data_IF_649107304586
#
_entry.id   IF_649107304586
#
_cell.length_a   1.000
_cell.length_b   1.000
_cell.length_c   1.000
_cell.angle_alpha   90.00
_cell.angle_beta   90.00
_cell.angle_gamma   90.00
#
_symmetry.space_group_name_H-M   'P 1'
#
loop_
_entity.id
_entity.type
_entity.pdbx_description
1 polymer ?
#
# COMPACT_ATOMS: atom_id res chain seq x y z
N UNK A 1 -30.08 -38.03 -58.03
CA UNK A 1 -30.18 -39.29 -57.71
C UNK A 1 -28.56 -39.71 -57.03
N UNK A 2 -28.48 -39.74 -55.55
CA UNK A 2 -27.64 -40.32 -54.54
C UNK A 2 -27.96 -40.12 -53.62
N UNK A 3 -28.26 -39.99 -52.66
CA UNK A 3 -28.41 -41.50 -51.69
C UNK A 3 -27.13 -40.86 -50.82
N UNK A 4 -27.29 -41.03 -49.63
CA UNK A 4 -28.28 -41.86 -48.78
C UNK A 4 -28.28 -41.45 -47.18
N UNK A 5 -29.72 -41.67 -46.67
CA UNK A 5 -29.31 -42.13 -45.01
C UNK A 5 -28.42 -41.52 -43.95
N UNK A 6 -29.00 -41.15 -42.52
CA UNK A 6 -30.65 -40.99 -41.85
C UNK A 6 -29.95 -40.42 -40.87
N UNK A 7 -31.32 -38.98 -40.71
CA UNK A 7 -32.28 -39.32 -40.10
C UNK A 7 -32.61 -39.96 -38.36
N UNK A 8 -32.27 -38.92 -37.83
CA UNK A 8 -33.34 -39.08 -36.29
C UNK A 8 -32.98 -37.56 -35.92
N UNK A 9 -34.17 -36.50 -36.10
CA UNK A 9 -35.72 -35.82 -35.47
C UNK A 9 -35.71 -36.64 -34.35
N UNK A 10 -36.29 -35.45 -33.35
CA UNK A 10 -37.24 -34.66 -33.58
C UNK A 10 -36.58 -34.03 -32.02
N UNK A 11 -37.39 -32.35 -31.92
CA UNK A 11 -37.20 -31.67 -30.98
C UNK A 11 -38.36 -31.79 -29.87
N UNK A 12 -37.57 -31.22 -28.52
CA UNK A 12 -38.11 -30.83 -26.99
C UNK A 12 -40.18 -30.96 -27.11
N UNK A 13 -41.34 -31.01 -26.46
CA UNK A 13 -40.78 -29.93 -25.23
C UNK A 13 -40.86 -29.92 -23.80
N UNK A 14 -40.99 -29.22 -22.99
CA UNK A 14 -41.62 -28.73 -21.74
C UNK A 14 -41.91 -29.41 -20.27
N UNK A 15 -41.49 -29.60 -19.34
CA UNK A 15 -41.68 -29.51 -18.16
C UNK A 15 -40.59 -29.26 -17.08
N UNK A 16 -40.99 -28.33 -16.49
CA UNK A 16 -41.51 -27.63 -14.82
C UNK A 16 -40.70 -28.24 -14.01
N UNK A 17 -40.23 -27.04 -12.83
CA UNK A 17 -39.73 -26.15 -12.29
C UNK A 17 -40.61 -27.76 -11.15
N UNK A 18 -39.80 -28.50 -10.02
CA UNK A 18 -40.06 -28.61 -8.28
C UNK A 18 -39.06 -28.92 -7.71
N UNK A 19 -39.48 -28.38 -6.50
CA UNK A 19 -37.99 -28.55 -5.26
C UNK A 19 -37.50 -29.30 -5.08
N UNK A 20 -35.99 -29.55 -5.08
CA UNK A 20 -35.22 -30.03 -4.13
C UNK A 20 -35.00 -29.58 -2.75
N UNK A 21 -35.76 -30.15 -1.51
CA UNK A 21 -35.98 -29.90 -0.15
C UNK A 21 -34.72 -29.65 0.83
N UNK A 22 -34.39 -29.17 1.62
CA UNK A 22 -33.38 -29.29 2.39
C UNK A 22 -33.90 -30.59 3.38
N UNK A 23 -33.26 -31.39 3.80
CA UNK A 23 -33.13 -32.19 4.93
C UNK A 23 -32.07 -32.27 5.62
N UNK A 24 -32.04 -30.59 6.83
CA UNK A 24 -30.94 -30.83 7.63
C UNK A 24 -31.24 -31.15 9.19
N UNK A 25 -31.01 -32.47 9.45
CA UNK A 25 -31.48 -32.87 10.95
C UNK A 25 -30.93 -31.42 11.98
N UNK A 26 -32.03 -30.83 12.54
CA UNK A 26 -31.81 -30.80 13.97
C UNK A 26 -31.25 -31.68 14.69
N UNK A 27 -30.26 -31.53 16.04
CA UNK A 27 -29.71 -32.14 17.39
C UNK A 27 -29.46 -30.91 17.78
N UNK A 28 -30.45 -30.54 18.77
CA UNK A 28 -29.64 -30.08 19.87
C UNK A 28 -28.95 -30.17 20.46
N UNK A 29 -28.01 -29.77 20.67
CA UNK A 29 -26.64 -29.98 21.44
C UNK A 29 -26.38 -28.83 22.53
N UNK A 30 -27.20 -29.17 24.04
CA UNK A 30 -26.92 -28.11 24.74
C UNK A 30 -25.32 -27.12 25.34
N UNK A 31 -25.29 -26.16 25.14
CA UNK A 31 -24.37 -25.21 25.10
C UNK A 31 -24.17 -25.08 26.94
N UNK A 32 -23.13 -25.98 26.79
CA UNK A 32 -22.38 -25.59 28.49
C UNK A 32 -21.39 -24.90 28.09
N UNK A 33 -21.20 -23.69 28.62
CA UNK A 33 -19.94 -22.24 28.28
C UNK A 33 -18.91 -22.94 28.93
N UNK A 34 -17.95 -23.48 27.63
CA UNK A 34 -16.99 -22.99 27.65
C UNK A 34 -16.09 -21.66 28.30
N UNK A 35 -15.65 -22.37 29.81
CA UNK A 35 -14.47 -21.19 30.03
C UNK A 35 -13.88 -20.99 29.09
N UNK A 36 -13.79 -20.42 28.31
CA UNK A 36 -12.65 -19.66 27.09
C UNK A 36 -11.85 -18.93 28.15
N UNK A 37 -10.32 -19.73 28.17
CA UNK A 37 -8.99 -19.04 28.19
C UNK A 37 -9.29 -17.85 28.00
N UNK A 38 -9.25 -16.81 28.28
CA UNK A 38 -8.74 -15.50 27.33
C UNK A 38 -7.60 -15.92 27.47
N UNK A 39 -7.13 -16.21 26.26
CA UNK A 39 -5.95 -16.07 25.60
C UNK A 39 -5.65 -14.29 25.09
N UNK A 40 -4.99 -14.01 26.19
CA UNK A 40 -4.89 -12.30 26.09
C UNK A 40 -4.20 -11.82 24.93
N UNK A 41 -4.55 -11.93 23.74
CA UNK A 41 -3.58 -11.69 22.82
C UNK A 41 -3.26 -10.14 22.71
N UNK A 42 -1.72 -10.74 23.08
CA UNK A 42 -0.57 -9.62 23.16
C UNK A 42 -0.74 -8.66 22.24
N UNK A 43 -0.65 -7.54 22.93
CA UNK A 43 -1.54 -6.00 22.20
C UNK A 43 -0.80 -5.87 20.79
N UNK A 44 -1.39 -6.22 20.01
CA UNK A 44 -0.37 -5.39 18.44
C UNK A 44 -0.21 -4.53 18.50
N UNK A 45 0.76 -3.80 18.75
CA UNK A 45 1.32 -2.54 18.51
C UNK A 45 0.77 -1.61 17.63
N UNK A 46 0.55 -0.45 18.03
CA UNK A 46 -0.52 0.83 17.90
C UNK A 46 0.56 1.01 16.21
N UNK A 47 -0.19 0.51 14.46
CA UNK A 47 0.14 0.82 13.67
C UNK A 47 0.15 2.16 13.11
N UNK A 48 -0.47 2.82 13.60
CA UNK A 48 -0.61 4.48 13.33
C UNK A 48 0.96 4.80 14.04
N UNK A 49 0.80 5.15 15.08
CA UNK A 49 1.92 5.25 16.32
C UNK A 49 2.91 4.64 15.80
N UNK A 50 3.14 3.17 15.69
CA UNK A 50 4.24 2.56 15.91
C UNK A 50 4.68 2.12 17.47
N UNK A 51 3.90 2.55 18.36
CA UNK A 51 3.94 2.05 20.06
C UNK A 51 3.76 0.85 19.97
N UNK A 52 4.45 0.23 21.12
CA UNK A 52 4.61 -1.19 21.34
C UNK A 52 4.60 -2.07 19.82
N UNK A 53 5.64 -1.70 18.86
CA UNK A 53 6.51 -2.93 17.65
C UNK A 53 7.53 -1.98 17.51
N UNK A 54 8.08 -3.28 17.99
CA UNK A 54 10.06 -3.16 17.73
C UNK A 54 10.54 -2.33 16.81
N UNK A 55 11.36 -1.20 17.29
CA UNK A 55 12.08 -0.37 16.32
C UNK A 55 13.78 -0.31 16.56
N UNK A 56 14.18 -0.95 15.77
CA UNK A 56 15.58 -1.18 15.91
C UNK A 56 16.15 0.49 15.64
N UNK A 57 15.65 1.52 14.70
CA UNK A 57 15.89 2.87 14.52
C UNK A 57 15.53 3.56 15.03
N UNK A 58 15.40 3.69 16.24
CA UNK A 58 14.73 4.27 16.90
C UNK A 58 14.72 6.29 17.27
N UNK A 59 16.27 6.13 17.41
CA UNK A 59 16.59 7.76 16.89
C UNK A 59 16.02 8.30 15.78
N UNK A 60 15.34 9.43 15.97
CA UNK A 60 14.75 10.53 15.20
C UNK A 60 15.54 11.60 15.31
N UNK A 61 16.08 11.54 14.09
CA UNK A 61 16.80 12.96 13.89
C UNK A 61 15.86 13.96 12.91
N UNK A 62 15.50 14.98 13.69
CA UNK A 62 14.98 16.05 13.00
C UNK A 62 15.48 17.09 12.33
N UNK A 63 15.12 17.92 11.11
CA UNK A 63 15.93 18.80 10.66
C UNK A 63 17.14 18.73 9.93
N UNK A 64 17.39 17.71 9.67
CA UNK A 64 18.93 16.66 9.21
C UNK A 64 19.56 16.88 7.93
N UNK A 65 19.03 17.61 7.01
CA UNK A 65 19.30 18.29 5.55
C UNK A 65 18.89 19.21 4.99
N UNK A 66 19.83 20.43 4.68
CA UNK A 66 18.89 21.22 4.28
C UNK A 66 19.32 21.46 2.83
N UNK A 67 17.91 21.85 1.45
CA UNK A 67 17.89 22.30 0.86
C UNK A 67 18.97 23.57 0.14
N UNK A 68 19.83 23.20 -1.11
CA UNK A 68 20.25 24.57 -1.46
C UNK A 68 19.57 25.60 -1.79
N UNK A 69 20.31 26.88 -1.68
CA UNK A 69 19.83 28.41 -2.70
C UNK A 69 18.80 28.50 -1.60
N UNK A 70 18.53 28.20 -0.49
CA UNK A 70 17.74 28.51 0.89
C UNK A 70 15.94 27.89 0.69
N UNK A 71 16.07 27.21 -0.48
CA UNK A 71 14.34 26.38 -0.58
C UNK A 71 14.32 25.82 1.00
N UNK A 72 13.01 25.83 0.90
CA UNK A 72 12.14 24.65 1.68
C UNK A 72 11.94 23.54 1.32
N UNK A 73 11.39 22.51 2.29
CA UNK A 73 11.08 21.36 2.01
C UNK A 73 9.66 20.93 1.41
N UNK A 74 9.38 20.70 0.36
CA UNK A 74 8.01 20.40 0.21
C UNK A 74 7.52 18.62 0.77
N UNK A 75 6.64 18.39 -0.74
CA UNK A 75 5.97 16.91 0.26
C UNK A 75 7.39 15.70 -0.61
N UNK A 76 7.82 15.11 0.15
CA UNK A 76 8.95 14.83 0.12
C UNK A 76 8.16 13.30 -0.48
N UNK A 77 8.68 12.62 -2.12
CA UNK A 77 7.89 11.41 -2.64
C UNK A 77 8.31 10.44 -1.40
N UNK A 78 9.42 10.24 -1.28
CA UNK A 78 10.24 8.82 -0.82
C UNK A 78 11.78 9.45 -0.18
N UNK A 79 12.12 8.68 0.45
CA UNK A 79 13.80 8.47 0.56
C UNK A 79 14.27 7.31 0.52
N UNK A 80 15.21 6.52 0.26
CA UNK A 80 16.20 4.96 0.01
C UNK A 80 17.65 5.36 0.54
N UNK A 81 18.21 4.27 1.09
CA UNK A 81 19.45 3.94 1.35
C UNK A 81 20.61 3.99 0.05
N UNK A 82 21.44 4.40 0.02
CA UNK A 82 22.55 3.80 -1.57
C UNK A 82 22.58 2.60 -0.90
N UNK A 83 22.65 1.49 -1.53
CA UNK A 83 23.13 0.23 -1.39
C UNK A 83 24.96 -0.01 -1.40
N UNK A 84 25.15 1.57 -2.04
CA UNK A 84 26.89 0.94 -2.11
C UNK A 84 27.71 2.28 -1.07
N UNK A 85 27.08 3.48 -0.62
CA UNK A 85 27.47 3.87 0.49
C UNK A 85 26.99 4.28 1.48
N UNK A 86 25.61 3.74 1.71
CA UNK A 86 25.23 4.10 2.60
C UNK A 86 24.27 5.51 3.02
N UNK A 87 24.49 6.42 1.82
CA UNK A 87 23.97 8.05 1.84
C UNK A 87 22.22 7.80 1.61
N UNK A 88 21.84 8.39 1.39
CA UNK A 88 20.46 8.76 1.61
C UNK A 88 19.89 9.52 0.45
N UNK A 89 19.08 9.01 -0.29
CA UNK A 89 19.02 9.09 -1.38
C UNK A 89 17.09 9.78 -1.01
N UNK A 90 16.91 11.41 -1.33
CA UNK A 90 15.67 12.12 -0.96
C UNK A 90 14.83 12.42 -2.65
N UNK A 91 13.82 12.35 -2.49
CA UNK A 91 13.03 12.60 -3.83
C UNK A 91 12.31 13.77 -3.07
N UNK A 92 12.73 14.93 -3.62
CA UNK A 92 11.84 16.16 -3.19
C UNK A 92 10.81 16.61 -4.32
N UNK A 93 9.85 16.74 -4.57
CA UNK A 93 8.40 17.35 -5.22
C UNK A 93 8.67 18.59 -5.65
N UNK A 94 9.71 18.79 -6.14
CA UNK A 94 10.11 20.42 -6.34
C UNK A 94 9.97 21.23 -5.80
N UNK A 95 9.49 21.06 -4.37
CA UNK A 95 9.64 22.22 -3.36
C UNK A 95 7.38 22.71 -3.41
N UNK A 96 6.88 21.89 -3.39
CA UNK A 96 5.45 21.71 -4.18
C UNK A 96 5.02 21.22 -2.35
N UNK A 97 4.85 22.56 -1.99
CA UNK A 97 4.10 22.85 -0.60
C UNK A 97 2.71 22.55 -0.49
N UNK A 98 2.55 21.55 -0.09
CA UNK A 98 1.01 21.01 0.44
C UNK A 98 0.02 20.83 -1.11
N UNK A 99 -1.01 19.86 -0.93
CA UNK A 99 -1.48 19.47 -1.44
C UNK A 99 -2.49 20.32 -1.53
N UNK A 100 -2.74 22.17 -1.52
CA UNK A 100 -3.64 22.87 -1.56
C UNK A 100 -3.21 24.61 -1.16
N UNK A 101 -3.53 25.24 -2.06
CA UNK A 101 -4.07 26.88 -1.30
C UNK A 101 -2.96 27.99 -1.87
N UNK A 102 -1.97 27.65 -3.00
CA UNK A 102 -1.36 28.19 -3.39
C UNK A 102 -1.48 28.10 -5.29
N UNK A 103 -0.35 28.34 -5.90
CA UNK A 103 -0.13 28.59 -7.24
C UNK A 103 0.61 26.94 -6.65
N UNK A 104 0.05 25.88 -8.28
CA UNK A 104 0.58 24.91 -7.95
C UNK A 104 1.77 24.84 -8.40
N UNK A 105 2.62 24.14 -7.98
CA UNK A 105 3.85 23.86 -8.67
C UNK A 105 4.29 22.73 -9.21
N UNK A 106 4.41 22.46 -10.06
CA UNK A 106 4.34 21.69 -11.38
C UNK A 106 5.38 20.93 -11.45
N UNK A 107 6.09 19.19 -10.97
CA UNK A 107 7.28 19.19 -10.96
C UNK A 107 7.43 19.07 -12.33
N UNK A 108 6.68 18.81 -13.60
CA UNK A 108 6.98 19.03 -15.24
C UNK A 108 7.14 20.14 -15.92
N UNK A 109 7.05 21.73 -14.93
CA UNK A 109 7.57 22.72 -15.20
C UNK A 109 8.34 23.56 -14.72
N UNK A 110 8.96 22.76 -13.41
CA UNK A 110 9.89 23.69 -12.39
C UNK A 110 11.14 23.37 -12.83
N UNK A 111 11.77 24.13 -13.51
CA UNK A 111 13.34 23.41 -13.65
C UNK A 111 14.77 23.69 -12.00
N UNK A 112 13.69 23.04 -11.32
CA UNK A 112 14.82 22.39 -10.12
C UNK A 112 14.99 21.14 -9.91
N UNK A 113 16.35 20.95 -9.68
CA UNK A 113 16.01 19.40 -9.81
C UNK A 113 15.17 19.36 -8.29
N UNK A 114 14.75 18.00 -8.60
CA UNK A 114 14.25 17.29 -7.36
C UNK A 114 15.08 16.19 -6.69
N UNK A 115 16.27 15.62 -6.85
CA UNK A 115 16.29 13.86 -6.57
C UNK A 115 17.75 14.67 -6.26
N UNK A 116 17.75 14.38 -5.06
CA UNK A 116 19.21 14.53 -3.50
C UNK A 116 19.75 13.30 -2.95
N UNK A 117 21.28 13.70 -3.56
CA UNK A 117 22.19 12.79 -2.68
C UNK A 117 22.48 13.70 -1.23
N UNK A 118 22.21 12.94 -0.26
CA UNK A 118 22.43 13.77 1.49
C UNK A 118 23.91 12.63 1.76
N UNK A 119 24.75 13.42 2.46
CA UNK A 119 25.44 12.86 3.62
C UNK A 119 24.86 12.18 4.75
N UNK A 120 24.57 11.32 4.78
CA UNK A 120 23.76 10.34 6.17
C UNK A 120 24.05 11.09 7.70
N UNK A 121 25.37 11.40 7.96
CA UNK A 121 25.55 12.02 9.02
C UNK A 121 25.16 13.84 9.13
N UNK A 122 25.55 14.14 8.21
CA UNK A 122 25.53 15.60 8.12
C UNK A 122 24.49 16.04 7.57
N UNK A 123 23.94 15.62 6.47
CA UNK A 123 22.95 15.98 6.02
C UNK A 123 23.46 17.43 5.15
N UNK A 124 24.52 17.38 4.34
CA UNK A 124 25.20 17.59 3.42
C UNK A 124 24.47 17.20 2.31
N UNK A 125 24.52 18.42 0.53
CA UNK A 125 24.22 17.60 -0.82
C UNK A 125 25.42 17.07 -0.89
N UNK A 126 25.49 15.81 -1.46
CA UNK A 126 26.40 15.33 -2.39
C UNK A 126 26.09 15.54 -3.41
N UNK A 127 24.66 15.58 -3.98
CA UNK A 127 24.22 15.94 -5.50
C UNK A 127 23.43 16.07 -5.79
N UNK A 128 22.71 16.47 -6.28
CA UNK A 128 21.28 17.07 -6.90
C UNK A 128 21.19 17.09 -8.80
N UNK A 129 20.23 16.04 -8.95
CA UNK A 129 19.98 16.47 -10.66
C UNK A 129 18.24 16.02 -10.87
N UNK A 130 17.79 16.03 -11.92
CA UNK A 130 16.32 15.55 -12.29
C UNK A 130 15.65 16.96 -13.01
N UNK A 131 16.23 17.92 -12.97
CA UNK A 131 15.04 19.03 -13.92
C UNK A 131 15.68 19.15 -15.11
#
# INVERSE_FOLDING_TARGET
>A
MLSRFRALMITLPLTAFLAFGLSSCATESEMEPADGETEEAAAAGNPITGEGIPNPTSTVIENWGDLPEGREWGSTAGIDIDPHDGQVWAYERCGAGNFGGGVAIDCDSNPVDPIFKFDRNTGEVLANFGG
#
